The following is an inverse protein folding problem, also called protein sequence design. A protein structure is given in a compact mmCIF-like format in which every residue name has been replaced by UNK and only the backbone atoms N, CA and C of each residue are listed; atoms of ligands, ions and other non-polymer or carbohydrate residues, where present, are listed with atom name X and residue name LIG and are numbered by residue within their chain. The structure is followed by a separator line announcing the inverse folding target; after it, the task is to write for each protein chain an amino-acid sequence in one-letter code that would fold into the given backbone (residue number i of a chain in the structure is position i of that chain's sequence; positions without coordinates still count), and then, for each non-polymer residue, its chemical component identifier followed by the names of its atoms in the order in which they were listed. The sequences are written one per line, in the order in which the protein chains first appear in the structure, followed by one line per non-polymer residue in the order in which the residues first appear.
data_IF_893946292963
#
_entry.id   IF_893946292963
#
_cell.length_a   1.000
_cell.length_b   1.000
_cell.length_c   1.000
_cell.angle_alpha   90.00
_cell.angle_beta   90.00
_cell.angle_gamma   90.00
#
_symmetry.space_group_name_H-M   'P 1'
#
loop_
_entity.id
_entity.type
_entity.pdbx_description
1 polymer ?
#
# COMPACT_ATOMS: atom_id res chain seq x y z
N UNK A 1 13.33 13.68 11.00
CA UNK A 1 12.54 12.39 11.30
C UNK A 1 13.14 11.32 12.34
N UNK A 2 12.18 10.41 12.92
CA UNK A 2 12.71 9.72 13.76
C UNK A 2 13.09 8.34 12.61
N UNK A 3 14.25 7.24 13.04
CA UNK A 3 14.88 6.39 12.24
C UNK A 3 13.27 5.16 11.85
N UNK A 4 12.41 5.36 13.05
CA UNK A 4 11.65 4.14 13.12
C UNK A 4 9.90 4.82 11.64
N UNK A 5 9.90 6.25 11.81
CA UNK A 5 9.29 7.00 11.22
C UNK A 5 9.73 6.50 9.46
N UNK A 6 10.59 6.98 9.00
CA UNK A 6 12.06 6.82 7.67
C UNK A 6 11.59 5.60 7.72
N UNK A 7 11.79 4.18 8.63
CA UNK A 7 11.43 3.02 8.29
C UNK A 7 9.90 2.68 7.43
N UNK A 8 9.47 2.88 8.55
CA UNK A 8 7.58 3.30 8.48
C UNK A 8 6.97 3.35 7.18
N UNK A 9 7.60 4.35 6.67
CA UNK A 9 7.26 5.31 5.35
C UNK A 9 7.68 4.90 3.94
N UNK A 10 9.46 4.16 3.94
CA UNK A 10 10.06 3.19 3.23
C UNK A 10 9.47 1.90 2.99
N UNK A 11 8.67 1.28 3.95
CA UNK A 11 7.92 -0.04 3.66
C UNK A 11 6.34 0.66 3.10
N UNK A 12 5.75 1.50 3.40
CA UNK A 12 4.69 1.54 3.13
C UNK A 12 4.47 2.07 1.04
N UNK A 13 5.68 2.97 1.36
CA UNK A 13 6.07 3.12 -0.46
C UNK A 13 6.52 2.02 -1.12
N UNK A 14 7.45 0.92 -0.42
CA UNK A 14 7.94 -0.06 -1.47
C UNK A 14 6.58 -0.47 -1.63
N UNK A 15 5.50 -1.15 -0.59
CA UNK A 15 4.53 -2.02 -1.23
C UNK A 15 3.54 -1.19 -2.30
N UNK A 16 3.49 0.15 -2.12
CA UNK A 16 2.37 0.98 -2.98
C UNK A 16 3.33 0.93 -4.54
N UNK A 17 4.51 0.62 -4.52
CA UNK A 17 5.26 0.67 -5.60
C UNK A 17 5.52 -0.89 -6.77
N UNK A 18 5.30 -1.73 -5.20
CA UNK A 18 4.59 -3.30 -5.75
C UNK A 18 3.62 -3.45 -6.30
N UNK A 19 2.65 -2.91 -5.72
CA UNK A 19 1.11 -2.78 -6.14
C UNK A 19 1.02 -2.38 -7.59
N UNK A 20 1.47 -0.89 -8.01
CA UNK A 20 1.79 -0.54 -9.21
C UNK A 20 2.10 -1.35 -10.19
N UNK A 21 3.03 -2.52 -10.23
CA UNK A 21 4.15 -3.10 -11.33
C UNK A 21 3.26 -4.65 -11.15
N UNK A 22 2.33 -4.54 -10.41
CA UNK A 22 2.52 -6.31 -10.46
C UNK A 22 0.70 -6.23 -11.01
N UNK A 23 0.98 -7.18 -12.43
CA UNK A 23 -1.03 -7.42 -12.53
C UNK A 23 -1.18 -8.79 -11.80
N UNK A 24 -0.69 -9.55 -11.27
CA UNK A 24 -1.12 -10.67 -10.87
C UNK A 24 -2.20 -10.26 -9.53
N UNK A 25 -3.40 -10.80 -9.64
CA UNK A 25 -4.22 -10.46 -8.49
C UNK A 25 -3.94 -11.35 -7.06
N UNK A 26 -3.51 -12.22 -7.43
CA UNK A 26 -2.95 -13.08 -5.78
C UNK A 26 -2.18 -12.01 -5.24
N UNK A 27 -0.93 -11.42 -5.96
CA UNK A 27 0.02 -10.02 -5.17
C UNK A 27 -0.62 -9.11 -4.57
N UNK A 28 -1.56 -8.67 -6.09
CA UNK A 28 -2.29 -7.58 -5.80
C UNK A 28 -3.18 -7.50 -3.92
N UNK A 29 -4.29 -8.88 -3.96
CA UNK A 29 -4.78 -9.18 -2.67
C UNK A 29 -3.86 -9.35 -1.74
N UNK A 30 -2.63 -9.74 -1.57
CA UNK A 30 -1.93 -9.84 -0.48
C UNK A 30 -1.32 -8.65 -0.24
N UNK A 31 -1.05 -7.27 -0.96
CA UNK A 31 -0.57 -6.09 -0.91
C UNK A 31 -1.73 -5.67 -0.11
N UNK A 32 -3.13 -5.67 -0.58
CA UNK A 32 -3.91 -5.02 -0.04
C UNK A 32 -3.97 -5.70 1.70
N UNK A 33 -4.29 -6.94 1.48
CA UNK A 33 -4.47 -7.29 3.02
C UNK A 33 -3.21 -6.87 3.84
N UNK A 34 -1.97 -6.72 3.49
CA UNK A 34 -1.26 -5.83 4.39
C UNK A 34 -1.48 -4.13 4.82
N UNK A 35 -2.19 -3.22 3.50
CA UNK A 35 -2.39 -2.45 3.76
C UNK A 35 -4.19 -2.50 5.00
N UNK A 36 -4.80 -3.53 4.98
CA UNK A 36 -5.86 -3.68 6.05
C UNK A 36 -5.48 -4.35 7.44
N UNK A 37 -4.14 -4.57 7.29
CA UNK A 37 -3.53 -4.83 8.46
C UNK A 37 -3.25 -3.97 9.96
N UNK A 38 -3.55 -4.49 10.77
CA UNK A 38 -2.98 -3.37 12.27
C UNK A 38 -2.09 -2.98 11.51
N UNK A 39 -0.96 -3.49 11.53
CA UNK A 39 0.48 -2.85 11.18
C UNK A 39 0.14 -1.33 10.23
N UNK A 40 0.07 -1.65 9.62
CA UNK A 40 -0.53 -0.52 8.40
C UNK A 40 -0.85 0.78 9.31
N UNK A 41 -1.94 0.60 9.93
CA UNK A 41 -2.29 1.69 11.39
C UNK A 41 -1.39 1.96 12.18
N UNK A 42 -0.35 1.35 11.94
CA UNK A 42 0.32 1.74 13.72
C UNK A 42 1.65 2.38 12.58
N UNK A 43 1.94 1.82 11.35
CA UNK A 43 2.94 2.82 10.58
C UNK A 43 2.50 3.66 9.77
N UNK A 44 1.17 4.12 9.69
CA UNK A 44 0.14 5.25 8.84
C UNK A 44 -0.70 5.64 9.94
N UNK A 45 -1.42 6.98 9.61
CA UNK A 45 -2.47 7.33 9.74
C UNK A 45 -3.27 7.44 8.45
N UNK A 46 -3.00 7.30 7.28
CA UNK A 46 -4.14 6.84 6.23
C UNK A 46 -5.02 5.97 6.56
N UNK A 47 -6.19 5.97 5.89
CA UNK A 47 -6.96 5.38 5.75
C UNK A 47 -6.69 4.39 4.54
N UNK A 48 -6.65 2.97 4.76
CA UNK A 48 -5.99 1.80 4.27
C UNK A 48 -6.94 1.85 2.94
N UNK A 49 -8.62 1.85 3.01
CA UNK A 49 -9.56 1.79 2.19
C UNK A 49 -9.43 3.10 1.04
N UNK A 50 -8.96 4.33 1.63
CA UNK A 50 -9.14 5.33 0.83
C UNK A 50 -8.56 4.77 -0.01
N UNK A 51 -6.59 4.03 0.44
CA UNK A 51 -5.73 4.39 -0.67
C UNK A 51 -5.60 2.79 -1.43
N UNK A 52 -6.17 1.77 -1.02
CA UNK A 52 -6.36 0.88 -1.71
C UNK A 52 -7.39 1.10 -3.38
N UNK A 53 -8.52 2.11 -2.68
CA UNK A 53 -9.57 2.32 -3.98
C UNK A 53 -8.84 3.38 -4.92
N UNK A 54 -7.73 4.44 -4.48
CA UNK A 54 -7.16 5.29 -5.27
C UNK A 54 -5.89 4.12 -6.66
N UNK A 55 -5.54 3.42 -5.40
CA UNK A 55 -4.40 2.22 -6.27
C UNK A 55 -5.27 1.68 -7.46
N UNK A 56 -6.12 0.95 -6.82
CA UNK A 56 -7.45 0.17 -8.06
C UNK A 56 -7.84 1.28 -9.31
N UNK A 57 -8.03 2.33 -8.90
CA UNK A 57 -8.54 3.64 -9.72
C UNK A 57 -7.21 4.11 -10.60
N UNK A 58 -5.92 4.05 -9.97
CA UNK A 58 -4.64 3.94 -11.07
C UNK A 58 -4.78 2.90 -12.16
N UNK A 59 -4.29 1.70 -11.34
CA UNK A 59 -4.83 0.29 -12.30
C UNK A 59 -5.86 0.14 -13.33
N UNK A 60 -6.55 1.04 -13.40
CA UNK A 60 -7.53 0.96 -14.17
C UNK A 60 -7.90 2.25 -15.28
N UNK A 61 -7.17 3.04 -15.09
CA UNK A 61 -7.05 4.28 -16.24
C UNK A 61 -5.13 4.19 -16.48
N UNK A 62 -4.25 3.23 -16.10
CA UNK A 62 -3.10 3.18 -16.99
C UNK A 62 -3.53 1.65 -18.17
N UNK A 63 -4.81 1.56 -18.10
CA UNK A 63 -4.88 0.29 -18.99
C UNK A 63 -6.14 0.62 -20.39
#
# INVERSE_FOLDING_TARGET
MNPYEELANAIILQAVKDYRLTDDERELQEIERFFRSGWFGVLSKVDPEFLIKELRKEKRNDR
#
